data_IF_986271841873
#
_entry.id   IF_986271841873
#
_cell.length_a   1.000
_cell.length_b   1.000
_cell.length_c   1.000
_cell.angle_alpha   90.00
_cell.angle_beta   90.00
_cell.angle_gamma   90.00
#
_symmetry.space_group_name_H-M   'P 1'
#
loop_
_entity.id
_entity.type
_entity.pdbx_description
1 polymer ?
#
# COMPACT_ATOMS: atom_id res chain seq x y z
N UNK A 1 22.30 10.22 -18.11
CA UNK A 1 21.96 9.37 -17.70
C UNK A 1 20.72 9.60 -17.15
N UNK A 2 19.24 9.21 -17.50
CA UNK A 2 18.49 9.37 -17.11
C UNK A 2 17.90 8.97 -15.79
N UNK A 3 17.58 9.90 -15.17
CA UNK A 3 17.31 9.80 -13.53
C UNK A 3 16.02 9.28 -13.26
N UNK A 4 15.21 8.95 -14.01
CA UNK A 4 14.28 8.12 -13.69
C UNK A 4 14.27 6.64 -13.72
N UNK A 5 15.56 5.95 -14.01
CA UNK A 5 15.79 4.57 -13.99
C UNK A 5 16.64 4.01 -12.22
N UNK A 6 16.98 4.83 -11.63
CA UNK A 6 17.62 4.88 -10.27
C UNK A 6 16.63 4.88 -9.61
N UNK A 7 15.24 5.27 -10.00
CA UNK A 7 14.20 5.22 -8.64
C UNK A 7 14.05 3.87 -8.73
N UNK A 8 13.67 3.36 -9.96
CA UNK A 8 12.92 2.39 -10.55
C UNK A 8 13.38 1.00 -9.71
N UNK A 9 14.93 0.88 -9.60
CA UNK A 9 15.45 0.07 -9.08
C UNK A 9 15.07 -0.21 -7.61
N UNK A 10 14.82 0.34 -6.85
CA UNK A 10 14.72 0.77 -5.08
C UNK A 10 13.53 -0.31 -4.98
N UNK A 11 12.35 0.42 -5.74
CA UNK A 11 11.11 -1.04 -4.99
C UNK A 11 11.21 -2.09 -5.33
N UNK A 12 12.23 -2.79 -5.86
CA UNK A 12 11.91 -4.43 -5.99
C UNK A 12 12.04 -5.10 -5.32
N UNK A 13 13.04 -4.42 -3.99
CA UNK A 13 13.37 -5.06 -2.65
C UNK A 13 12.41 -4.78 -1.48
N UNK A 14 11.74 -3.68 -1.60
CA UNK A 14 10.76 -3.68 -0.55
C UNK A 14 10.61 -5.02 0.00
N UNK A 15 10.79 -5.14 1.57
CA UNK A 15 9.78 -5.86 2.37
C UNK A 15 8.95 -5.95 3.22
N UNK A 16 7.44 -6.53 3.26
CA UNK A 16 6.87 -6.26 3.81
C UNK A 16 7.02 -6.03 5.66
N UNK A 17 6.36 -4.92 5.99
CA UNK A 17 6.33 -4.81 7.54
C UNK A 17 5.94 -6.07 8.33
N UNK A 18 5.45 -6.05 9.03
CA UNK A 18 4.91 -6.85 10.63
C UNK A 18 4.04 -7.86 9.64
N UNK A 19 4.13 -9.36 9.51
CA UNK A 19 3.18 -10.25 8.78
C UNK A 19 2.61 -10.67 10.41
N UNK A 20 3.38 -10.93 11.18
CA UNK A 20 2.38 -11.16 12.49
C UNK A 20 1.24 -10.53 13.33
N UNK A 21 1.25 -9.26 12.79
CA UNK A 21 -0.14 -8.24 13.28
C UNK A 21 -0.24 -7.59 11.83
N UNK A 22 -1.41 -8.36 11.49
CA UNK A 22 -2.10 -7.12 10.53
C UNK A 22 -3.66 -6.75 10.54
N UNK A 23 -3.92 -6.14 10.04
CA UNK A 23 -5.04 -5.90 10.49
C UNK A 23 -5.37 -4.80 9.03
N UNK A 24 -7.19 -5.05 8.76
CA UNK A 24 -7.59 -4.20 7.94
C UNK A 24 -8.68 -3.76 7.88
N UNK A 25 -8.96 -2.67 7.30
CA UNK A 25 -10.60 -2.05 7.62
C UNK A 25 -11.57 -1.99 6.03
N UNK A 26 -12.32 -1.83 5.99
CA UNK A 26 -13.12 -2.31 4.43
C UNK A 26 -14.26 -0.67 4.65
N UNK A 27 -14.03 0.37 4.37
CA UNK A 27 -14.84 1.54 4.35
C UNK A 27 -15.66 1.19 3.12
N UNK A 28 -16.45 0.93 3.36
CA UNK A 28 -17.88 0.67 2.63
C UNK A 28 -18.62 2.22 1.94
N UNK A 29 -18.38 3.01 2.67
CA UNK A 29 -18.77 4.01 2.09
C UNK A 29 -18.54 4.85 1.04
N UNK A 30 -16.87 4.72 0.63
CA UNK A 30 -15.77 5.43 0.11
C UNK A 30 -15.61 4.07 -1.06
N UNK A 31 -15.63 2.76 -0.87
CA UNK A 31 -15.42 1.91 -1.41
C UNK A 31 -13.45 1.68 -1.28
N UNK A 32 -13.28 1.27 0.14
CA UNK A 32 -11.41 1.45 0.41
C UNK A 32 -11.40 0.21 1.22
N UNK A 33 -10.40 -0.44 0.70
CA UNK A 33 -9.48 -1.66 1.75
C UNK A 33 -8.03 -0.92 2.14
N UNK A 34 -8.36 -0.76 4.06
CA UNK A 34 -6.99 -0.59 4.26
C UNK A 34 -6.40 -1.67 4.98
N UNK A 35 -4.93 -2.17 4.98
CA UNK A 35 -4.60 -2.73 5.42
C UNK A 35 -3.20 -2.28 5.91
N UNK A 36 -2.70 -2.92 7.20
CA UNK A 36 -1.68 -2.22 7.82
C UNK A 36 -0.92 -3.26 8.01
N UNK A 37 0.40 -3.31 8.60
CA UNK A 37 1.72 -4.41 9.05
C UNK A 37 1.91 -3.95 10.20
N UNK A 38 1.67 -4.00 11.43
CA UNK A 38 2.18 -3.84 12.46
C UNK A 38 0.79 -3.56 13.66
N UNK A 39 1.24 -2.97 14.71
CA UNK A 39 0.02 -3.09 15.92
C UNK A 39 -0.84 -1.84 15.84
N UNK A 40 -0.01 -0.91 15.04
CA UNK A 40 -0.74 0.79 14.69
C UNK A 40 -0.61 1.73 13.86
N UNK A 41 -1.32 2.41 13.35
CA UNK A 41 -1.30 3.36 12.17
C UNK A 41 0.18 3.68 12.23
N UNK A 42 1.23 3.58 11.39
CA UNK A 42 2.57 4.17 11.83
C UNK A 42 2.23 5.03 10.35
N UNK A 43 3.81 6.30 10.99
CA UNK A 43 3.76 7.37 9.93
C UNK A 43 4.56 6.64 9.00
N UNK A 44 4.72 7.01 7.91
CA UNK A 44 4.95 6.75 6.75
C UNK A 44 6.17 8.12 6.25
N UNK A 45 7.46 7.19 5.94
CA UNK A 45 8.96 8.29 5.72
C UNK A 45 8.20 8.88 3.99
N UNK A 46 7.66 7.85 3.47
CA UNK A 46 7.31 8.00 1.87
C UNK A 46 6.06 6.78 1.39
N UNK A 47 5.67 7.28 0.20
CA UNK A 47 4.68 6.60 -0.18
C UNK A 47 4.04 7.19 -1.74
N UNK A 48 3.70 5.99 -2.39
CA UNK A 48 3.33 6.12 -3.97
C UNK A 48 2.06 5.39 -4.05
N UNK A 49 1.70 5.95 -5.73
CA UNK A 49 0.14 5.48 -5.91
C UNK A 49 0.43 4.28 -7.18
N UNK A 50 0.42 3.10 -7.22
CA UNK A 50 0.83 2.22 -8.18
C UNK A 50 -0.23 2.60 -8.95
N UNK A 51 -0.38 2.03 -10.49
CA UNK A 51 -1.09 2.22 -11.72
C UNK A 51 -2.73 0.80 -11.71
N UNK A 52 -2.70 0.48 -10.67
CA UNK A 52 -3.67 -0.49 -10.27
C UNK A 52 -4.75 0.30 -9.06
N UNK A 53 -4.33 1.54 -8.58
CA UNK A 53 -5.16 2.64 -7.80
C UNK A 53 -4.68 1.88 -6.26
N UNK A 54 -3.83 1.34 -6.07
CA UNK A 54 -3.17 0.84 -5.02
C UNK A 54 -1.64 2.36 -4.21
N UNK A 55 -2.16 2.85 -3.14
CA UNK A 55 -1.08 3.89 -2.47
C UNK A 55 -0.34 2.66 -1.76
N UNK A 56 0.85 2.48 -1.78
CA UNK A 56 1.86 1.65 -1.01
C UNK A 56 2.54 2.85 0.07
N UNK A 57 2.51 2.45 1.24
CA UNK A 57 3.43 3.32 2.68
C UNK A 57 4.39 2.77 3.13
N UNK A 58 5.64 3.48 2.46
CA UNK A 58 6.44 3.13 3.11
C UNK A 58 7.56 4.01 4.66
N UNK A 59 7.72 2.82 5.54
CA UNK A 59 8.83 3.19 6.52
C UNK A 59 10.02 2.61 6.66
N UNK A 60 10.92 3.12 6.89
CA UNK A 60 12.46 2.17 6.94
C UNK A 60 12.62 1.57 5.74
N UNK A 61 12.46 1.35 4.49
CA UNK A 61 12.21 0.87 3.71
C UNK A 61 11.67 -0.56 3.81
N UNK A 62 10.21 -0.67 4.38
CA UNK A 62 9.64 -1.56 4.49
C UNK A 62 7.49 -1.15 4.27
N UNK A 63 7.15 -2.23 3.04
CA UNK A 63 5.70 -1.42 3.33
C UNK A 63 5.04 -1.68 4.63
N UNK A 64 3.95 -0.71 5.26
CA UNK A 64 3.99 -0.52 6.75
C UNK A 64 2.53 -0.56 5.94
N UNK A 65 2.10 -0.09 5.40
CA UNK A 65 0.42 -0.41 5.00
C UNK A 65 -0.29 -0.22 3.25
N UNK A 66 -1.33 -0.29 2.97
CA UNK A 66 -1.85 -0.54 1.40
C UNK A 66 -3.10 0.24 1.66
N UNK A 67 -3.82 1.25 1.19
CA UNK A 67 -4.68 1.47 0.58
C UNK A 67 -4.74 1.54 -0.64
N UNK A 68 -6.23 0.44 -1.20
CA UNK A 68 -7.00 -0.14 -2.35
C UNK A 68 -8.26 0.34 -2.45
N UNK A 69 -8.43 1.55 -3.56
CA UNK A 69 -9.34 2.34 -3.99
C UNK A 69 -10.32 1.54 -4.86
N UNK A 70 -11.18 1.86 -5.03
CA UNK A 70 -12.08 1.08 -5.77
C UNK A 70 -12.08 -0.79 -5.71
N UNK A 71 -12.60 -0.94 -4.30
CA UNK A 71 -12.00 -2.52 -3.85
C UNK A 71 -13.06 -2.98 -4.64
N UNK A 72 -14.28 -3.21 -4.49
CA UNK A 72 -15.28 -4.27 -5.22
C UNK A 72 -15.06 -4.36 -6.41
N UNK A 73 -14.93 -2.84 -7.48
CA UNK A 73 -13.89 -3.83 -8.69
C UNK A 73 -13.27 -4.39 -9.02
N UNK A 74 -11.94 -4.50 -7.81
CA UNK A 74 -11.14 -5.57 -8.37
C UNK A 74 -11.80 -6.72 -7.60
N UNK A 75 -12.57 -7.40 -6.83
CA UNK A 75 -12.87 -8.40 -6.68
C UNK A 75 -14.20 -8.92 -7.66
N UNK A 76 -14.95 -7.73 -7.98
CA UNK A 76 -15.58 -8.31 -9.10
C UNK A 76 -17.25 -8.09 -9.07
N UNK A 77 -17.40 -7.35 -7.65
CA UNK A 77 -18.44 -6.83 -7.29
C UNK A 77 -19.41 -5.40 -7.73
N UNK A 78 -18.42 -5.17 -8.70
CA UNK A 78 -19.45 -3.57 -9.09
C UNK A 78 -21.03 -3.81 -9.07
N UNK A 79 -22.52 -3.06 -8.72
CA UNK A 79 -23.11 -2.80 -8.70
C UNK A 79 -23.74 -1.53 -9.04
#
# INVERSE_FOLDING_TARGET
>A
MNSSDDEKSSWKDLLVGDLSNIWFEYDQQNDILYINFGYDIEDADESFLTENDVAVRIKNGRVVSLTVFDFTKKIGLEF
#
